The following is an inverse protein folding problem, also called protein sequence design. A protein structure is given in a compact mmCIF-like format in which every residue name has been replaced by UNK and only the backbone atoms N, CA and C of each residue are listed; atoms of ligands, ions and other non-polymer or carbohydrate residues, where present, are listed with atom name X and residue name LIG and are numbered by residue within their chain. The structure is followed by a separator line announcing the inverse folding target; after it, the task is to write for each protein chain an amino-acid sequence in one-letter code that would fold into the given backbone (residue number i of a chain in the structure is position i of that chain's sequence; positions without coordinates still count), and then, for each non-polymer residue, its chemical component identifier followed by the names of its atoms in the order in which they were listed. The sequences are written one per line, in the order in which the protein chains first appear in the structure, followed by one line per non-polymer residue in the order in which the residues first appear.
data_IF_339060322180
#
_entry.id   IF_339060322180
#
_cell.length_a   1.000
_cell.length_b   1.000
_cell.length_c   1.000
_cell.angle_alpha   90.00
_cell.angle_beta   90.00
_cell.angle_gamma   90.00
#
_symmetry.space_group_name_H-M   'P 1'
#
loop_
_entity.id
_entity.type
_entity.pdbx_description
1 polymer ?
#
# COMPACT_ATOMS: atom_id res chain seq x y z
N UNK A 1 6.02 27.77 8.79
CA UNK A 1 4.92 26.13 8.54
C UNK A 1 5.43 26.11 7.20
N UNK A 2 5.23 24.33 7.31
CA UNK A 2 5.82 23.46 5.94
C UNK A 2 4.33 23.59 4.92
N UNK A 3 4.14 23.49 3.64
CA UNK A 3 2.94 23.13 3.05
C UNK A 3 2.58 21.71 3.22
N UNK A 4 1.81 21.39 3.48
CA UNK A 4 1.31 19.75 2.76
C UNK A 4 0.44 19.53 1.87
N UNK A 5 1.16 18.58 0.70
CA UNK A 5 0.87 18.65 -0.38
C UNK A 5 0.16 17.10 -0.69
N UNK A 6 -0.62 17.09 -1.75
CA UNK A 6 -1.30 15.78 -2.54
C UNK A 6 -0.28 15.01 -3.35
N UNK A 7 0.19 14.59 -4.04
CA UNK A 7 1.15 14.19 -5.21
C UNK A 7 0.57 13.18 -5.88
N UNK A 8 0.19 12.08 -5.44
CA UNK A 8 -0.66 11.57 -6.40
C UNK A 8 -2.02 10.53 -4.88
N UNK A 9 -2.85 10.16 -5.84
CA UNK A 9 -4.28 9.54 -5.43
C UNK A 9 -4.46 8.66 -6.41
N UNK A 10 -4.79 7.22 -6.15
CA UNK A 10 -5.03 6.23 -6.87
C UNK A 10 -6.04 5.35 -6.09
N UNK A 11 -6.38 4.54 -6.70
CA UNK A 11 -7.61 2.82 -5.89
C UNK A 11 -7.59 2.28 -6.90
N UNK A 12 -8.22 1.03 -6.35
CA UNK A 12 -7.93 -0.26 -6.85
C UNK A 12 -9.71 -0.26 -7.64
N UNK A 13 -10.49 -1.05 -8.35
CA UNK A 13 -11.33 -1.53 -8.68
C UNK A 13 -11.83 -2.06 -7.39
N UNK A 14 -13.76 -1.51 -7.49
CA UNK A 14 -14.40 -2.16 -6.12
C UNK A 14 -15.09 -3.10 -6.59
N UNK A 15 -14.63 -4.57 -5.83
CA UNK A 15 -15.24 -5.78 -6.55
C UNK A 15 -16.73 -5.72 -5.43
N UNK A 16 -18.27 -6.46 -5.76
CA UNK A 16 -18.88 -7.10 -4.97
C UNK A 16 -18.65 -8.35 -4.08
N UNK A 17 -18.90 -8.34 -2.78
CA UNK A 17 -18.92 -9.42 -2.30
C UNK A 17 -18.97 -10.95 -2.82
N UNK A 18 -17.76 -11.76 -2.61
CA UNK A 18 -17.80 -12.94 -3.03
C UNK A 18 -17.36 -13.07 -4.82
N UNK A 19 -17.54 -12.17 -5.38
CA UNK A 19 -17.34 -11.51 -6.82
C UNK A 19 -15.74 -11.33 -7.29
N UNK A 20 -15.28 -10.59 -8.48
CA UNK A 20 -14.23 -10.31 -9.12
C UNK A 20 -12.79 -10.29 -8.10
N UNK A 21 -12.93 -9.76 -7.00
CA UNK A 21 -11.87 -9.76 -6.40
C UNK A 21 -11.94 -10.55 -5.12
N UNK A 22 -12.48 -12.08 -5.02
CA UNK A 22 -12.92 -12.55 -3.56
C UNK A 22 -11.40 -13.78 -3.61
N UNK A 23 -10.50 -13.73 -4.38
CA UNK A 23 -8.93 -14.16 -4.55
C UNK A 23 -8.57 -13.81 -4.25
N UNK A 24 -7.94 -12.13 -5.01
CA UNK A 24 -7.55 -11.37 -4.14
C UNK A 24 -7.12 -11.20 -3.03
N UNK A 25 -5.49 -11.39 -2.18
CA UNK A 25 -5.69 -11.21 -0.88
C UNK A 25 -5.46 -10.01 -0.28
N UNK A 26 -6.61 -9.27 1.03
CA UNK A 26 -6.42 -8.35 1.39
C UNK A 26 -5.10 -6.74 1.29
N UNK A 27 -4.18 -7.69 1.28
CA UNK A 27 -2.61 -6.78 1.67
C UNK A 27 -2.19 -6.54 0.39
N UNK A 28 -2.81 -7.68 -0.90
CA UNK A 28 -2.50 -7.24 -2.04
C UNK A 28 -2.96 -6.36 -2.72
N UNK A 29 -4.43 -6.09 -2.60
CA UNK A 29 -4.86 -4.86 -2.99
C UNK A 29 -4.01 -3.66 -2.35
N UNK A 30 -3.95 -3.90 -1.20
CA UNK A 30 -3.15 -2.90 -0.29
C UNK A 30 -1.76 -2.39 -1.15
N UNK A 31 -0.92 -3.32 -1.23
CA UNK A 31 0.18 -3.34 -2.05
C UNK A 31 0.23 -2.87 -3.64
N UNK A 32 -0.49 -2.93 -4.09
CA UNK A 32 -0.94 -2.62 -6.12
C UNK A 32 -1.29 -1.20 -5.39
N UNK A 33 -2.19 -0.62 -4.76
CA UNK A 33 -2.25 0.75 -4.83
C UNK A 33 -1.18 1.77 -4.20
N UNK A 34 -0.36 1.20 -3.61
CA UNK A 34 1.10 2.07 -2.50
C UNK A 34 1.61 1.96 -4.20
N UNK A 35 2.31 0.77 -4.83
CA UNK A 35 3.32 1.15 -5.85
C UNK A 35 2.93 1.81 -6.44
N UNK A 36 1.65 1.78 -7.05
CA UNK A 36 0.84 2.45 -8.19
C UNK A 36 0.78 3.90 -7.59
N UNK A 37 0.76 4.71 -6.69
CA UNK A 37 0.70 5.66 -5.66
C UNK A 37 1.96 6.27 -5.83
N UNK A 38 3.02 5.79 -5.50
CA UNK A 38 4.76 6.09 -5.22
C UNK A 38 5.06 6.06 -6.70
N UNK A 39 4.82 5.35 -7.62
CA UNK A 39 5.06 5.23 -8.71
C UNK A 39 4.72 6.94 -9.65
N UNK A 40 3.54 6.79 -9.81
CA UNK A 40 2.94 8.16 -10.05
C UNK A 40 3.04 9.05 -9.54
N UNK A 41 3.44 9.45 -8.54
CA UNK A 41 4.33 10.33 -7.36
C UNK A 41 5.43 10.60 -7.86
N UNK A 42 6.16 9.60 -8.73
CA UNK A 42 7.76 9.34 -9.30
C UNK A 42 8.53 9.99 -7.91
N UNK A 43 8.33 9.19 -6.86
CA UNK A 43 9.29 9.63 -5.88
C UNK A 43 10.09 7.89 -5.20
N UNK A 44 11.00 8.10 -5.04
CA UNK A 44 12.01 6.58 -4.48
C UNK A 44 11.07 5.85 -3.54
N UNK A 45 11.20 4.93 -3.26
CA UNK A 45 10.56 4.17 -1.92
C UNK A 45 11.16 4.40 -0.75
N UNK A 46 12.92 4.59 -1.10
CA UNK A 46 13.62 4.96 0.12
C UNK A 46 13.39 6.40 1.21
N UNK A 47 12.28 7.58 -0.04
CA UNK A 47 12.53 8.48 0.59
C UNK A 47 10.85 8.51 1.59
N UNK A 48 9.98 7.31 1.65
CA UNK A 48 9.04 7.07 2.34
C UNK A 48 9.19 6.85 3.75
N UNK A 49 8.75 8.06 5.07
CA UNK A 49 9.42 7.62 5.87
C UNK A 49 8.11 6.93 6.73
N UNK A 50 6.96 7.31 6.41
CA UNK A 50 5.41 6.61 7.15
C UNK A 50 4.74 5.78 6.49
N UNK A 51 4.37 4.56 6.43
CA UNK A 51 2.83 4.48 5.67
C UNK A 51 1.91 3.80 6.90
N UNK A 52 0.48 4.93 6.40
CA UNK A 52 -0.20 4.74 7.68
C UNK A 52 -1.44 4.11 6.40
N UNK A 53 -2.08 2.91 6.84
CA UNK A 53 -2.73 2.07 6.33
C UNK A 53 -4.19 1.50 6.97
N UNK A 54 -5.58 2.19 6.84
CA UNK A 54 -6.79 1.53 7.40
C UNK A 54 -7.43 0.40 7.13
N UNK A 55 -7.59 -0.68 8.01
CA UNK A 55 -8.28 -1.86 7.54
C UNK A 55 -9.44 -1.98 9.09
N UNK A 56 -10.55 -1.91 8.93
CA UNK A 56 -11.13 -2.18 9.60
C UNK A 56 -11.15 -3.92 10.33
N UNK A 57 -10.87 -4.42 9.50
CA UNK A 57 -10.95 -6.33 10.12
C UNK A 57 -9.63 -6.57 10.39
N UNK A 58 -8.40 -5.84 10.62
CA UNK A 58 -7.21 -5.71 10.50
C UNK A 58 -6.95 -6.69 9.63
N UNK A 59 -6.85 -7.99 9.05
CA UNK A 59 -6.57 -8.52 8.14
C UNK A 59 -5.25 -8.19 7.37
N UNK A 60 -5.36 -7.72 6.56
CA UNK A 60 -4.61 -6.25 5.91
C UNK A 60 -3.22 -5.48 7.11
N UNK A 61 -3.81 -5.25 8.16
CA UNK A 61 -2.41 -4.83 9.28
C UNK A 61 -2.01 -5.52 9.74
N UNK A 62 -2.23 -7.09 10.45
CA UNK A 62 -1.21 -8.01 10.63
C UNK A 62 -0.19 -8.16 9.87
N UNK A 63 -0.51 -7.54 8.43
CA UNK A 63 0.84 -8.61 7.64
C UNK A 63 1.93 -6.98 7.07
N UNK A 64 1.07 -5.53 7.42
CA UNK A 64 1.43 -4.33 7.01
C UNK A 64 2.03 -3.84 7.89
N UNK A 65 1.80 -4.35 9.39
CA UNK A 65 2.17 -3.10 10.43
C UNK A 65 3.35 -3.88 11.34
N UNK A 66 3.25 -5.39 10.84
CA UNK A 66 4.54 -5.74 11.84
C UNK A 66 6.19 -4.56 11.20
N UNK A 67 6.72 -4.79 12.07
CA UNK A 67 7.69 -3.20 11.98
C UNK A 67 8.87 -3.31 11.79
N UNK A 68 9.02 -3.46 10.21
CA UNK A 68 9.83 -3.98 9.61
C UNK A 68 9.98 -3.46 8.09
N UNK A 69 10.53 -1.99 7.50
CA UNK A 69 10.61 -1.49 5.99
C UNK A 69 10.93 -2.87 5.45
N UNK A 70 11.75 -4.26 5.84
CA UNK A 70 11.77 -5.34 5.01
C UNK A 70 10.48 -5.88 4.58
N UNK A 71 8.98 -5.86 4.62
CA UNK A 71 7.92 -6.89 4.53
C UNK A 71 7.55 -5.66 3.64
N UNK A 72 7.29 -4.45 3.20
CA UNK A 72 6.90 -3.60 2.04
C UNK A 72 8.21 -3.30 1.36
N UNK A 73 9.40 -3.80 1.54
CA UNK A 73 10.33 -3.59 0.36
C UNK A 73 10.40 -5.50 -0.47
N UNK A 74 10.48 -6.38 0.41
CA UNK A 74 9.82 -7.94 -0.18
C UNK A 74 8.83 -7.46 -0.98
N UNK A 75 7.91 -7.17 -0.18
CA UNK A 75 6.60 -6.85 -1.21
C UNK A 75 6.43 -5.91 -2.31
N UNK A 76 7.48 -4.62 -2.43
CA UNK A 76 7.56 -3.90 -3.05
C UNK A 76 8.89 -4.63 -4.67
N UNK A 77 9.55 -5.64 -4.14
CA UNK A 77 10.44 -6.41 -5.42
C UNK A 77 12.07 -5.77 -4.94
N UNK A 78 12.28 -4.52 -3.80
CA UNK A 78 13.67 -4.24 -3.32
C UNK A 78 14.33 -5.40 -2.81
N UNK A 79 15.34 -5.97 -2.80
CA UNK A 79 16.28 -6.35 -2.15
C UNK A 79 16.76 -5.49 -1.30
N UNK A 80 17.28 -6.19 0.14
CA UNK A 80 18.32 -5.56 1.05
C UNK A 80 19.34 -5.04 0.19
#
# INVERSE_FOLDING_TARGET
MKDVVIVSAVRTAIGAYGKTLKDVPAVGLGVIVIKEAVKRANIKPEEIKEVIFGDVFKQALDKIQLPYLSSLYLLLGIAY
#
